data_IF_451941509103
#
_entry.id   IF_451941509103
#
_cell.length_a   1.000
_cell.length_b   1.000
_cell.length_c   1.000
_cell.angle_alpha   90.00
_cell.angle_beta   90.00
_cell.angle_gamma   90.00
#
_symmetry.space_group_name_H-M   'P 1'
#
loop_
_entity.id
_entity.type
_entity.pdbx_description
1 polymer ?
#
# COMPACT_ATOMS: atom_id res chain seq x y z
N UNK A 1 7.70 -8.81 19.58
CA UNK A 1 8.69 -10.25 19.25
C UNK A 1 8.73 -10.20 17.72
N UNK A 2 9.68 -10.50 16.93
CA UNK A 2 9.16 -10.95 15.22
C UNK A 2 8.67 -12.17 15.56
N UNK A 3 7.72 -12.91 14.18
CA UNK A 3 7.14 -13.80 13.81
C UNK A 3 7.05 -14.15 12.80
N UNK A 4 7.94 -15.39 12.47
CA UNK A 4 7.64 -15.44 11.01
C UNK A 4 6.54 -15.66 10.68
N UNK A 5 5.69 -15.71 9.07
CA UNK A 5 4.47 -16.01 9.03
C UNK A 5 4.55 -17.31 8.68
N UNK A 6 3.46 -18.24 9.08
CA UNK A 6 3.34 -19.81 8.81
C UNK A 6 3.03 -20.10 7.70
N UNK A 7 3.45 -21.20 6.90
CA UNK A 7 3.11 -21.57 5.80
C UNK A 7 1.61 -21.51 5.00
N UNK A 8 0.57 -21.77 6.25
CA UNK A 8 -0.71 -21.98 5.50
C UNK A 8 -1.18 -20.12 5.48
N UNK A 9 -0.19 -19.16 5.72
CA UNK A 9 -0.76 -17.84 6.11
C UNK A 9 0.46 -17.32 4.71
N UNK A 10 0.99 -17.77 4.46
CA UNK A 10 1.88 -17.78 3.19
C UNK A 10 1.37 -18.35 1.73
N UNK A 11 0.69 -19.45 1.90
CA UNK A 11 -0.17 -20.07 0.82
C UNK A 11 -1.66 -19.09 0.37
N UNK A 12 -2.23 -18.66 1.93
CA UNK A 12 -3.37 -17.56 1.55
C UNK A 12 -2.76 -15.88 0.24
N UNK A 13 -1.71 -15.78 1.37
CA UNK A 13 -1.00 -14.28 0.43
C UNK A 13 -0.72 -15.26 -0.92
N UNK A 14 -0.06 -15.87 -1.37
CA UNK A 14 0.41 -16.37 -2.45
C UNK A 14 -1.42 -16.56 -3.51
N UNK A 15 -2.40 -17.23 -2.68
CA UNK A 15 -3.34 -17.12 -3.45
C UNK A 15 -4.19 -15.66 -3.64
N UNK A 16 -3.90 -15.11 -2.77
CA UNK A 16 -4.47 -13.66 -3.11
C UNK A 16 -3.78 -12.44 -4.27
N UNK A 17 -2.76 -12.90 -4.32
CA UNK A 17 -1.46 -12.09 -4.92
C UNK A 17 -1.75 -12.77 -6.79
N UNK A 18 -1.97 -14.43 -6.73
CA UNK A 18 -2.40 -15.13 -7.89
C UNK A 18 -3.26 -14.46 -9.24
N UNK A 19 -3.84 -13.54 -8.36
CA UNK A 19 -4.89 -12.82 -9.84
C UNK A 19 -3.90 -11.77 -10.64
N UNK A 20 -2.64 -11.04 -9.85
CA UNK A 20 -1.89 -10.27 -10.37
C UNK A 20 -0.80 -10.99 -11.79
N UNK A 21 -0.91 -12.56 -11.23
CA UNK A 21 -0.50 -13.40 -13.09
C UNK A 21 -0.95 -13.28 -13.45
N UNK A 22 -2.48 -13.46 -13.71
CA UNK A 22 -3.29 -13.69 -14.70
C UNK A 22 -3.26 -12.06 -15.48
N UNK A 23 -3.38 -11.16 -14.85
CA UNK A 23 -3.79 -9.59 -15.24
C UNK A 23 -2.36 -9.60 -15.67
N UNK A 24 -0.75 -9.63 -15.51
CA UNK A 24 0.12 -9.55 -16.00
C UNK A 24 0.22 -9.35 -17.62
N UNK A 25 -0.71 -10.12 -18.05
CA UNK A 25 -1.29 -9.66 -19.57
C UNK A 25 -1.88 -8.71 -20.33
N UNK A 26 -3.08 -7.99 -19.35
CA UNK A 26 -4.03 -7.38 -19.87
C UNK A 26 -3.69 -5.60 -19.03
N UNK A 27 -2.59 -5.50 -18.33
CA UNK A 27 -1.94 -4.69 -17.37
C UNK A 27 -1.99 -3.01 -18.63
N UNK A 28 -3.20 -2.44 -18.59
CA UNK A 28 -3.62 -2.24 -20.38
C UNK A 28 -2.77 -0.63 -20.22
N UNK A 29 -1.52 -0.61 -20.26
CA UNK A 29 -0.33 0.49 -20.77
C UNK A 29 1.10 0.29 -20.88
N UNK A 30 1.71 -0.66 -20.53
CA UNK A 30 2.76 -0.57 -20.28
C UNK A 30 3.41 -1.57 -21.02
N UNK A 31 4.68 -1.08 -21.90
CA UNK A 31 5.96 -2.67 -21.88
C UNK A 31 5.88 -3.73 -20.74
N UNK A 32 5.66 -4.97 -21.01
CA UNK A 32 6.25 -6.37 -20.44
C UNK A 32 7.52 -6.12 -19.71
N UNK A 33 8.36 -5.04 -20.05
CA UNK A 33 9.68 -4.91 -19.67
C UNK A 33 9.66 -3.23 -18.62
N UNK A 34 8.44 -3.12 -17.82
CA UNK A 34 8.57 -2.40 -17.00
C UNK A 34 9.21 -2.59 -15.48
N UNK A 35 10.03 -1.95 -14.42
CA UNK A 35 10.33 -2.66 -13.46
C UNK A 35 9.22 -2.74 -12.51
N UNK A 36 8.40 -2.49 -12.52
CA UNK A 36 7.06 -2.79 -11.81
C UNK A 36 6.70 -4.22 -12.21
N UNK A 37 6.32 -4.49 -13.23
CA UNK A 37 6.04 -5.77 -13.85
C UNK A 37 6.93 -6.79 -13.65
N UNK A 38 8.05 -6.60 -13.55
CA UNK A 38 9.01 -7.33 -13.17
C UNK A 38 9.58 -8.00 -11.55
N UNK A 39 8.94 -6.48 -10.60
CA UNK A 39 8.87 -6.97 -9.30
C UNK A 39 7.95 -7.60 -8.53
N UNK A 40 6.31 -7.63 -9.59
CA UNK A 40 5.22 -8.24 -8.71
C UNK A 40 5.58 -9.79 -9.58
N UNK A 41 6.04 -9.99 -10.46
CA UNK A 41 6.16 -11.30 -10.99
C UNK A 41 7.61 -12.15 -10.39
N UNK A 42 9.01 -10.97 -9.70
CA UNK A 42 10.00 -11.50 -9.02
C UNK A 42 8.90 -11.96 -7.94
N UNK A 43 7.75 -10.99 -6.91
CA UNK A 43 7.43 -11.56 -5.45
C UNK A 43 6.26 -12.98 -5.70
N UNK A 44 5.63 -12.94 -6.81
CA UNK A 44 5.12 -13.99 -7.21
C UNK A 44 5.83 -15.68 -7.55
N UNK A 45 7.19 -15.78 -7.62
CA UNK A 45 7.93 -16.57 -7.69
C UNK A 45 9.00 -16.73 -6.65
N UNK A 46 8.77 -15.88 -5.88
CA UNK A 46 9.55 -15.68 -4.48
C UNK A 46 8.40 -16.11 -3.28
N UNK A 47 7.45 -16.10 -3.38
CA UNK A 47 6.01 -16.41 -2.79
C UNK A 47 5.74 -17.72 -2.32
N UNK A 48 6.25 -18.60 -3.21
CA UNK A 48 6.20 -19.65 -3.26
C UNK A 48 6.99 -20.44 -2.16
N UNK A 49 6.40 -21.22 -0.71
CA UNK A 49 6.71 -22.01 -0.05
C UNK A 49 7.96 -22.67 0.57
N UNK A 50 8.26 -23.03 -0.89
CA UNK A 50 9.80 -23.73 -1.32
C UNK A 50 11.03 -22.13 -2.09
N UNK A 51 10.54 -21.63 -1.61
CA UNK A 51 11.48 -20.65 -2.42
C UNK A 51 12.05 -19.71 -0.64
N UNK A 52 13.75 -19.83 -0.50
CA UNK A 52 14.13 -19.11 0.70
C UNK A 52 14.48 -17.42 0.01
N UNK A 53 14.08 -17.12 -0.94
CA UNK A 53 14.63 -16.20 -1.57
C UNK A 53 13.45 -14.69 -0.65
N UNK A 54 12.16 -14.84 0.02
CA UNK A 54 11.57 -14.38 0.88
C UNK A 54 11.13 -14.66 2.04
N UNK A 55 11.20 -13.96 3.11
CA UNK A 55 10.61 -14.08 4.31
C UNK A 55 10.09 -13.02 4.79
N UNK A 56 8.64 -13.41 5.20
CA UNK A 56 7.99 -12.68 5.79
C UNK A 56 7.24 -12.02 7.37
N UNK A 57 7.99 -11.45 8.15
CA UNK A 57 7.73 -11.27 9.17
C UNK A 57 7.02 -10.50 9.72
N UNK A 58 5.86 -10.52 10.72
CA UNK A 58 5.02 -10.15 11.30
C UNK A 58 5.62 -9.66 12.53
N UNK A 59 5.36 -7.81 12.65
CA UNK A 59 5.59 -7.38 14.08
C UNK A 59 4.43 -7.15 15.00
N UNK A 60 4.29 -7.11 15.87
CA UNK A 60 3.39 -6.57 17.19
C UNK A 60 3.64 -5.09 17.07
N UNK A 61 3.15 -3.90 16.33
CA UNK A 61 3.80 -2.65 17.00
C UNK A 61 4.00 -1.68 17.85
N UNK A 62 5.39 -2.19 18.57
CA UNK A 62 6.36 -1.62 19.31
C UNK A 62 6.28 0.03 19.63
N UNK A 63 4.61 0.71 19.74
CA UNK A 63 4.65 1.86 19.86
C UNK A 63 5.97 2.90 19.46
N UNK A 64 5.94 3.79 18.91
CA UNK A 64 6.88 5.00 18.47
C UNK A 64 8.38 4.90 18.19
N UNK A 65 8.33 4.48 16.73
CA UNK A 65 9.34 5.01 16.37
C UNK A 65 9.42 5.94 15.87
N UNK A 66 9.87 6.86 17.07
CA UNK A 66 9.67 8.88 17.14
C UNK A 66 7.94 8.64 16.82
N UNK A 67 7.40 9.98 17.87
CA UNK A 67 6.27 10.18 17.73
C UNK A 67 6.44 11.45 16.36
N UNK A 68 7.10 11.45 15.75
CA UNK A 68 7.60 12.15 14.20
C UNK A 68 7.96 11.89 13.23
N UNK A 69 7.72 10.46 12.60
CA UNK A 69 8.61 9.32 11.86
C UNK A 69 6.71 8.78 11.29
N UNK A 70 6.76 9.05 10.34
CA UNK A 70 5.55 8.21 9.21
C UNK A 70 5.36 7.33 10.01
N UNK A 71 4.54 6.62 10.20
CA UNK A 71 3.61 5.34 10.41
C UNK A 71 3.72 4.39 8.65
N UNK A 72 5.22 3.36 9.04
CA UNK A 72 5.23 2.49 7.92
C UNK A 72 4.89 1.20 8.20
N UNK A 73 3.61 0.75 7.37
CA UNK A 73 3.37 -0.41 7.72
C UNK A 73 3.93 -2.30 7.42
N UNK A 74 5.14 -1.79 6.98
CA UNK A 74 6.13 -2.55 6.81
C UNK A 74 7.61 -1.66 5.96
N UNK A 75 8.51 -2.71 6.26
CA UNK A 75 9.77 -2.33 6.17
C UNK A 75 10.38 -3.23 5.27
N UNK A 76 11.38 -3.42 4.73
CA UNK A 76 12.39 -4.77 4.37
C UNK A 76 13.78 -4.35 4.45
N UNK A 77 14.58 -5.41 4.63
CA UNK A 77 16.02 -5.87 4.19
C UNK A 77 16.41 -6.69 3.24
N UNK A 78 17.36 -6.34 2.78
CA UNK A 78 17.74 -7.39 1.59
C UNK A 78 19.24 -7.84 2.26
N UNK A 79 18.91 -9.33 2.31
CA UNK A 79 20.61 -9.98 2.10
C UNK A 79 21.31 -10.04 1.32
N UNK A 80 22.40 -9.17 0.53
CA UNK A 80 23.05 -9.28 -0.48
C UNK A 80 23.90 -10.66 -0.65
N UNK A 81 24.06 -11.17 0.51
CA UNK A 81 25.11 -12.81 0.49
C UNK A 81 24.28 -14.32 0.16
N UNK A 82 22.74 -13.64 0.12
CA UNK A 82 21.57 -14.80 0.25
C UNK A 82 20.80 -14.61 -0.80
N UNK A 83 20.61 -13.52 -1.34
CA UNK A 83 19.88 -12.75 -2.00
C UNK A 83 18.64 -12.63 -1.05
N UNK A 84 18.31 -13.01 -0.07
CA UNK A 84 17.19 -13.05 0.81
C UNK A 84 16.44 -11.71 0.88
N UNK A 85 15.02 -11.36 0.47
CA UNK A 85 14.34 -10.52 1.05
C UNK A 85 13.70 -10.64 2.27
N UNK A 86 13.80 -9.92 3.37
CA UNK A 86 13.33 -10.21 4.70
C UNK A 86 12.41 -8.68 4.64
N UNK A 87 10.98 -8.81 4.63
CA UNK A 87 9.74 -7.86 4.84
C UNK A 87 9.35 -7.98 6.21
N UNK A 88 9.25 -6.92 7.07
CA UNK A 88 8.78 -6.86 8.17
C UNK A 88 7.78 -6.28 7.88
N UNK A 89 6.32 -6.66 8.56
CA UNK A 89 5.40 -6.18 8.48
C UNK A 89 4.28 -6.14 9.50
N UNK A 90 3.88 -4.77 9.83
CA UNK A 90 3.21 -4.40 11.03
C UNK A 90 1.75 -5.16 11.39
N UNK A 91 1.56 -5.59 12.46
CA UNK A 91 0.31 -6.81 12.78
C UNK A 91 -1.01 -5.59 12.65
N UNK A 92 -0.98 -4.71 12.55
CA UNK A 92 -1.95 -3.56 12.52
C UNK A 92 -2.06 -3.10 11.04
N UNK A 93 -1.25 -3.27 10.57
CA UNK A 93 -1.83 -3.28 8.62
C UNK A 93 -3.30 -3.95 8.32
N UNK A 94 -4.30 -3.05 7.83
CA UNK A 94 -4.95 -3.37 7.25
C UNK A 94 -5.65 -4.12 6.15
N UNK A 95 -4.49 -4.39 5.89
CA UNK A 95 -4.33 -4.98 4.30
C UNK A 95 -2.87 -5.95 4.36
N UNK A 96 -3.05 -6.73 4.72
CA UNK A 96 -1.95 -7.57 4.90
C UNK A 96 -0.86 -7.82 3.41
N UNK A 97 -1.80 -8.51 2.74
CA UNK A 97 -1.76 -8.57 1.07
C UNK A 97 -0.94 -7.55 0.09
N UNK A 98 -1.83 -6.11 0.86
CA UNK A 98 -1.65 -5.10 -0.49
C UNK A 98 -0.23 -4.83 0.45
N UNK A 99 0.03 -4.58 1.60
CA UNK A 99 1.62 -4.26 2.41
C UNK A 99 2.28 -4.97 2.35
N UNK A 100 2.20 -6.49 1.76
CA UNK A 100 3.32 -6.60 1.85
C UNK A 100 3.78 -6.62 -0.38
N UNK A 101 2.76 -6.43 -0.81
CA UNK A 101 3.27 -6.42 -2.09
C UNK A 101 4.04 -4.89 -2.40
N UNK A 102 3.13 -3.89 -1.55
CA UNK A 102 3.99 -2.44 -1.60
C UNK A 102 5.50 -2.57 -0.91
N UNK A 103 5.58 -3.33 -0.05
CA UNK A 103 6.74 -3.50 0.59
C UNK A 103 7.88 -4.17 -0.15
N UNK A 104 7.49 -5.00 -0.59
CA UNK A 104 8.04 -5.97 -1.64
C UNK A 104 8.43 -5.03 -2.89
N UNK A 105 7.79 -4.35 -3.59
CA UNK A 105 7.96 -3.65 -5.08
C UNK A 105 8.68 -2.34 -4.07
N UNK A 106 8.52 -1.88 -3.27
CA UNK A 106 9.82 -0.34 -2.85
C UNK A 106 10.71 -1.45 -2.32
N UNK A 107 11.16 -2.35 -2.23
CA UNK A 107 12.40 -2.77 -2.26
C UNK A 107 13.06 -3.11 -3.32
N UNK A 108 12.23 -3.12 -4.15
CA UNK A 108 12.82 -3.37 -5.51
C UNK A 108 13.03 -1.51 -6.55
N UNK A 109 12.50 -1.07 -5.87
CA UNK A 109 13.29 0.55 -5.96
C UNK A 109 11.72 1.00 -7.18
N UNK A 110 10.51 0.18 -6.58
CA UNK A 110 9.37 0.93 -7.84
C UNK A 110 9.00 1.91 -6.90
N UNK A 111 8.58 2.97 -7.84
CA UNK A 111 7.86 4.52 -6.99
C UNK A 111 7.14 4.07 -6.62
N UNK A 112 6.38 5.42 -5.57
CA UNK A 112 5.47 5.43 -4.65
C UNK A 112 4.03 4.77 -5.25
N UNK A 113 3.92 5.56 -6.69
CA UNK A 113 2.73 5.44 -7.63
C UNK A 113 2.79 4.04 -8.25
N UNK A 114 3.86 3.81 -8.68
CA UNK A 114 3.91 2.11 -9.09
C UNK A 114 3.20 1.21 -8.30
N UNK A 115 3.89 1.08 -6.84
CA UNK A 115 3.02 0.03 -5.98
C UNK A 115 1.41 0.61 -5.70
N UNK A 116 1.15 1.45 -5.96
CA UNK A 116 -0.19 2.13 -5.32
C UNK A 116 -0.97 1.42 -6.61
N UNK A 117 -0.54 1.88 -7.49
CA UNK A 117 -1.13 1.02 -8.85
C UNK A 117 -0.98 -0.63 -8.80
N UNK A 118 -0.24 -1.36 -8.40
CA UNK A 118 -0.23 -2.81 -8.66
C UNK A 118 -1.28 -3.20 -7.10
N UNK A 119 -1.43 -2.70 -5.64
CA UNK A 119 -2.34 -2.60 -4.90
C UNK A 119 -3.53 -2.37 -5.01
N UNK A 120 -4.12 -0.90 -6.08
CA UNK A 120 -5.42 -0.82 -6.49
C UNK A 120 -5.64 -2.00 -7.47
N UNK A 121 -4.99 -2.67 -8.94
CA UNK A 121 -5.66 -3.21 -9.74
C UNK A 121 -5.55 -4.76 -8.42
N UNK A 122 -4.92 -5.26 -7.71
CA UNK A 122 -4.81 -6.25 -6.62
C UNK A 122 -6.15 -6.32 -6.68
N UNK A 123 -6.69 -5.22 -5.81
CA UNK A 123 -8.05 -4.62 -5.05
C UNK A 123 -9.28 -4.69 -6.08
N UNK A 124 -9.32 -4.47 -7.28
CA UNK A 124 -9.90 -4.66 -8.28
C UNK A 124 -10.37 -5.65 -8.68
N UNK A 125 -9.09 -6.60 -9.01
CA UNK A 125 -9.10 -7.99 -9.19
C UNK A 125 -10.07 -8.85 -8.45
N UNK A 126 -10.03 -8.50 -6.64
CA UNK A 126 -10.21 -8.87 -5.54
C UNK A 126 -11.92 -8.67 -5.65
N UNK A 127 -12.60 -7.09 -6.25
CA UNK A 127 -14.03 -6.63 -6.00
C UNK A 127 -13.98 -6.33 -4.95
N UNK A 128 -12.75 -5.96 -4.05
CA UNK A 128 -12.66 -5.06 -2.76
C UNK A 128 -12.26 -3.61 -2.86
N UNK A 129 -12.33 -3.17 -3.83
CA UNK A 129 -12.75 -1.62 -4.13
C UNK A 129 -14.03 -1.09 -3.16
N UNK A 130 -13.69 -0.35 -2.48
CA UNK A 130 -15.16 0.39 -2.16
C UNK A 130 -15.68 1.12 -2.56
N UNK A 131 -17.41 0.89 -2.61
CA UNK A 131 -18.30 1.03 -3.62
C UNK A 131 -18.28 2.90 -3.73
N UNK A 132 -17.89 3.55 -2.79
CA UNK A 132 -18.29 5.57 -2.73
C UNK A 132 -16.73 5.40 -3.61
N UNK A 133 -16.00 5.25 -3.05
CA UNK A 133 -14.42 6.22 -3.74
C UNK A 133 -13.73 5.03 -4.98
N UNK A 134 -14.39 3.76 -5.06
CA UNK A 134 -13.15 2.92 -5.62
C UNK A 134 -12.11 2.70 -5.45
N UNK A 135 -11.57 3.26 -4.11
CA UNK A 135 -10.63 2.74 -3.66
C UNK A 135 -10.10 1.71 -2.51
N UNK A 136 -8.88 1.02 -2.85
CA UNK A 136 -8.60 0.23 -1.47
C UNK A 136 -9.24 0.72 -0.38
N UNK A 137 -9.34 0.21 1.05
CA UNK A 137 -9.80 0.35 2.06
C UNK A 137 -8.52 0.82 2.69
N UNK A 138 -7.19 0.16 2.67
CA UNK A 138 -5.90 0.74 3.05
C UNK A 138 -5.82 2.40 2.90
N UNK A 139 -5.74 2.91 1.12
CA UNK A 139 -5.30 3.64 0.99
C UNK A 139 -6.32 4.89 1.87
N UNK A 140 -7.31 4.73 1.95
CA UNK A 140 -8.69 5.37 2.59
C UNK A 140 -8.37 5.27 3.94
N UNK A 141 -7.79 5.05 4.83
CA UNK A 141 -7.49 4.82 5.71
C UNK A 141 -6.18 5.76 5.76
N UNK A 142 -5.11 5.42 5.20
CA UNK A 142 -3.63 5.93 4.92
C UNK A 142 -4.07 7.47 5.24
N UNK A 143 -4.82 7.57 3.92
CA UNK A 143 -4.95 9.63 4.10
C UNK A 143 -6.40 9.87 5.29
N UNK A 144 -6.62 9.17 5.61
CA UNK A 144 -7.48 9.43 6.74
C UNK A 144 -6.39 9.96 7.81
N UNK A 145 -5.71 9.00 8.36
CA UNK A 145 -4.74 9.12 9.28
C UNK A 145 -4.12 10.47 9.22
N UNK A 146 -3.25 11.07 8.06
CA UNK A 146 -3.10 12.43 7.83
C UNK A 146 -3.45 13.63 8.60
N UNK A 147 -2.36 14.13 9.26
CA UNK A 147 -2.78 15.14 9.49
C UNK A 147 -2.68 16.45 7.96
N UNK A 148 -3.74 17.46 8.48
CA UNK A 148 -3.99 18.23 7.56
C UNK A 148 -2.56 18.66 6.39
N UNK A 149 -1.53 18.87 7.05
CA UNK A 149 -0.35 19.57 6.63
C UNK A 149 0.02 18.81 5.53
N UNK A 150 0.63 17.46 6.09
CA UNK A 150 0.60 16.20 5.50
C UNK A 150 0.09 15.74 3.99
N UNK A 151 -1.88 15.89 4.71
CA UNK A 151 -2.62 15.45 3.43
C UNK A 151 -2.31 17.10 2.24
N UNK A 152 -2.35 18.43 2.74
CA UNK A 152 -2.03 18.82 1.13
C UNK A 152 -0.89 18.51 0.87
N UNK A 153 0.09 18.16 1.55
CA UNK A 153 1.76 17.90 0.83
C UNK A 153 1.29 17.04 -0.16
N UNK A 154 0.57 15.86 0.16
CA UNK A 154 0.05 14.96 -0.48
C UNK A 154 -0.82 15.15 -2.21
N UNK A 155 -1.35 16.14 -2.06
CA UNK A 155 -2.58 16.72 -2.63
C UNK A 155 -1.75 17.47 -4.03
N UNK A 156 -0.29 18.15 -3.23
CA UNK A 156 -0.02 19.08 -4.16
C UNK A 156 1.05 17.98 -4.88
N UNK A 157 1.89 17.36 -4.63
CA UNK A 157 2.42 15.72 -5.08
C UNK A 157 1.45 15.12 -6.13
N UNK A 158 0.51 14.67 -5.58
CA UNK A 158 -0.26 14.09 -6.64
C UNK A 158 -0.99 15.44 -8.33
N UNK A 159 -0.72 16.55 -7.79
CA UNK A 159 -1.29 17.84 -9.16
C UNK A 159 0.08 17.61 -9.55
N UNK A 160 1.02 17.85 -9.16
CA UNK A 160 2.52 18.00 -10.00
C UNK A 160 2.76 16.94 -10.72
N UNK A 161 2.59 15.72 -10.21
CA UNK A 161 2.79 14.43 -10.71
C UNK A 161 2.44 14.46 -12.38
N UNK A 162 3.51 14.17 -13.23
CA UNK A 162 2.97 14.14 -15.12
C UNK A 162 2.04 13.39 -15.22
N UNK A 163 1.56 13.44 -16.22
CA UNK A 163 0.44 12.33 -16.68
C UNK A 163 0.80 10.94 -16.50
N UNK A 164 0.53 10.53 -15.36
CA UNK A 164 0.62 9.22 -14.82
C UNK A 164 0.17 8.31 -16.08
N UNK A 165 1.07 7.02 -15.56
CA UNK A 165 -0.01 5.67 -16.32
C UNK A 165 -1.12 5.70 -15.82
N UNK A 166 -1.25 5.67 -14.75
CA UNK A 166 -2.47 5.40 -13.79
C UNK A 166 -3.56 6.67 -13.77
N UNK A 167 -3.85 7.42 -14.34
CA UNK A 167 -4.77 8.36 -14.74
C UNK A 167 -5.77 8.27 -13.64
N UNK A 168 -6.88 7.13 -13.73
CA UNK A 168 -8.09 6.84 -12.86
C UNK A 168 -7.92 6.82 -11.58
N UNK A 169 -6.58 6.29 -10.91
CA UNK A 169 -6.13 6.53 -9.84
C UNK A 169 -5.98 7.21 -9.17
N UNK A 170 -4.97 8.42 -10.09
CA UNK A 170 -4.31 9.55 -9.26
C UNK A 170 -5.80 10.18 -9.22
N UNK A 171 -7.10 10.51 -10.04
CA UNK A 171 -8.08 11.43 -10.13
C UNK A 171 -9.05 11.16 -8.81
N UNK A 172 -8.58 9.49 -8.38
CA UNK A 172 -9.57 8.83 -7.25
C UNK A 172 -8.91 9.62 -5.83
N UNK A 173 -7.20 9.30 -6.12
CA UNK A 173 -6.69 9.74 -4.82
C UNK A 173 -6.52 11.25 -4.82
N UNK A 174 -6.80 12.41 -5.45
CA UNK A 174 -7.18 13.23 -5.93
C UNK A 174 -8.21 13.52 -5.30
N UNK A 175 -8.95 13.64 -5.61
CA UNK A 175 -11.09 13.85 -5.02
C UNK A 175 -10.96 13.13 -3.73
N UNK A 176 -10.36 12.04 -3.50
CA UNK A 176 -10.25 11.62 -1.81
C UNK A 176 -9.72 12.84 -0.95
N UNK A 177 -8.23 12.45 -1.20
CA UNK A 177 -7.52 13.68 -0.72
C UNK A 177 -8.32 14.86 -0.55
N UNK A 178 -9.08 15.76 -1.40
CA UNK A 178 -9.89 17.09 -1.07
C UNK A 178 -11.13 17.09 0.03
N UNK A 179 -11.76 15.85 -0.15
CA UNK A 179 -13.34 15.86 0.26
C UNK A 179 -12.41 15.28 2.30
N UNK A 180 -11.47 14.50 2.40
CA UNK A 180 -10.69 14.69 3.44
C UNK A 180 -10.06 15.71 4.22
N UNK A 181 -9.74 16.84 2.98
CA UNK A 181 -9.46 18.00 3.37
C UNK A 181 -10.62 19.06 3.51
N UNK A 182 -11.34 19.14 3.32
CA UNK A 182 -12.48 19.58 3.19
C UNK A 182 -13.19 19.31 4.40
N UNK A 183 -13.21 17.86 5.25
CA UNK A 183 -13.98 17.26 6.10
C UNK A 183 -13.34 17.44 7.76
N UNK A 184 -11.36 17.62 7.22
CA UNK A 184 -10.62 18.39 8.62
C UNK A 184 -10.79 19.78 8.90
N UNK A 185 -11.12 20.85 7.52
CA UNK A 185 -11.67 21.76 7.94
C UNK A 185 -12.58 22.48 8.91
N UNK A 186 -13.69 21.29 8.08
CA UNK A 186 -15.05 21.67 8.76
C UNK A 186 -14.75 21.78 10.94
N UNK A 187 -14.34 22.32 11.67
CA UNK A 187 -14.67 22.33 13.02
C UNK A 187 -15.83 22.04 12.98
N UNK A 188 -15.91 20.67 14.17
CA UNK A 188 -17.51 19.89 14.99
C UNK A 188 -18.10 22.08 15.59
N UNK A 189 -19.11 21.99 14.65
CA UNK A 189 -20.18 22.96 15.32
C UNK A 189 -21.04 21.55 16.30
N UNK A 190 -21.54 21.53 17.48
CA UNK A 190 -21.53 23.24 17.93
C UNK A 190 -21.35 22.78 19.78
N UNK A 191 -21.58 23.47 21.02
CA UNK A 191 -22.38 24.58 21.01
C UNK A 191 -21.44 25.58 22.16
N UNK A 192 -21.17 27.15 22.21
CA UNK A 192 -21.48 28.03 22.75
C UNK A 192 -22.54 27.90 23.14
N UNK A 193 -22.51 28.40 25.25
CA UNK A 193 -23.21 29.25 25.84
C UNK A 193 -24.95 29.23 25.49
N UNK A 194 -25.95 28.40 26.12
CA UNK A 194 -26.73 29.17 27.14
C UNK A 194 -26.75 29.20 28.32
N UNK A 195 -26.10 30.43 29.02
CA UNK A 195 -26.13 30.81 29.75
C UNK A 195 -27.80 31.54 30.37
N UNK A 196 -29.03 30.58 30.82
CA UNK A 196 -30.04 31.15 31.79
C UNK A 196 -30.44 30.21 32.57
#
# INVERSE_FOLDING_TARGET
MLHLVSTEARQELEAHLAPLREEQNHWPRQPRNTPEAHAVQELLDDIDIRSERLQVYTFPDSTRLSSTAPQAWGIFELDTHTRTTYLYISTKSHDFTGTVLHTYMSSRRCTRMQCFLAEYELADLANSLSKEWGLPDRFQKDIDALCTENLAELLERLEQEPISDAPVLMAKLKVYCEEVLERKKEPGWWVEDEEQ
#
